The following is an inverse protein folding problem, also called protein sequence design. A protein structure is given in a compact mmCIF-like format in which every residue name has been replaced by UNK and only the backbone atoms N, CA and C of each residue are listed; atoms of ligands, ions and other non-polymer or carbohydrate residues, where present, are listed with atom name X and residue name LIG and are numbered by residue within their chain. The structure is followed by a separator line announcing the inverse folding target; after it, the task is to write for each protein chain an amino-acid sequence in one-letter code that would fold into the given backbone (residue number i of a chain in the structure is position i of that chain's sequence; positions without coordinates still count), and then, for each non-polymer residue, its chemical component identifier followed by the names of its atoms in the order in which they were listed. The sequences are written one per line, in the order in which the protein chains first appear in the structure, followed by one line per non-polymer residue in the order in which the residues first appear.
data_IF_682912179951
#
_entry.id   IF_682912179951
#
_cell.length_a   1.000
_cell.length_b   1.000
_cell.length_c   1.000
_cell.angle_alpha   90.00
_cell.angle_beta   90.00
_cell.angle_gamma   90.00
#
_symmetry.space_group_name_H-M   'P 1'
#
loop_
_entity.id
_entity.type
_entity.pdbx_description
1 polymer ?
#
# COMPACT_ATOMS: atom_id res chain seq x y z
N UNK A 1 3.74 2.29 14.83
CA UNK A 1 3.16 2.06 13.51
C UNK A 1 3.72 2.35 12.12
N UNK A 2 4.08 1.71 11.51
CA UNK A 2 5.06 1.85 10.54
C UNK A 2 4.29 1.31 9.14
N UNK A 3 3.61 2.04 8.62
CA UNK A 3 3.13 1.22 7.20
C UNK A 3 3.13 1.90 5.77
N UNK A 4 3.97 1.26 4.96
CA UNK A 4 4.49 1.85 3.70
C UNK A 4 4.99 0.77 2.75
N UNK A 5 4.56 1.66 1.22
CA UNK A 5 4.99 0.80 0.22
C UNK A 5 6.43 0.82 -0.46
N UNK A 6 6.13 -0.11 -1.17
CA UNK A 6 7.47 0.15 -2.33
C UNK A 6 7.10 -0.71 -3.20
N UNK A 7 7.29 0.26 -4.70
CA UNK A 7 6.53 0.18 -6.06
C UNK A 7 8.02 -0.67 -6.54
N UNK A 8 7.87 -1.40 -7.58
CA UNK A 8 8.53 -2.01 -8.48
C UNK A 8 7.84 -2.15 -9.70
N UNK A 9 8.24 -2.65 -10.76
CA UNK A 9 7.98 -2.10 -12.08
C UNK A 9 6.31 -2.71 -12.49
N UNK A 10 6.05 -3.79 -11.78
CA UNK A 10 5.03 -4.54 -11.65
C UNK A 10 4.22 -4.96 -10.60
N UNK A 11 4.87 -4.52 -9.39
CA UNK A 11 4.12 -5.04 -8.07
C UNK A 11 4.37 -4.24 -7.18
N UNK A 12 3.79 -4.05 -5.89
CA UNK A 12 3.63 -3.23 -5.10
C UNK A 12 4.12 -4.18 -3.78
N UNK A 13 5.01 -3.49 -3.15
CA UNK A 13 4.93 -4.19 -1.84
C UNK A 13 4.46 -3.58 -0.59
N UNK A 14 3.85 -3.65 -0.12
CA UNK A 14 3.14 -3.11 1.77
C UNK A 14 4.31 -3.89 2.52
N UNK A 15 4.52 -2.68 3.14
CA UNK A 15 5.31 -3.10 4.24
C UNK A 15 4.79 -2.83 5.54
N UNK A 16 4.12 -4.14 6.85
CA UNK A 16 3.73 -3.07 7.78
C UNK A 16 4.90 -3.39 9.33
N UNK A 17 5.30 -2.31 9.86
CA UNK A 17 6.28 -2.61 10.75
C UNK A 17 7.40 -3.60 10.67
N UNK A 18 7.99 -2.91 9.66
CA UNK A 18 9.35 -3.11 8.99
C UNK A 18 9.38 -4.51 8.41
N UNK A 19 8.05 -5.22 8.31
CA UNK A 19 8.06 -6.63 7.92
C UNK A 19 6.77 -6.39 6.42
N UNK A 20 6.95 -7.53 5.47
CA UNK A 20 6.61 -7.36 4.16
C UNK A 20 4.91 -8.27 4.45
N UNK A 21 3.89 -7.45 4.54
CA UNK A 21 2.79 -7.47 4.43
C UNK A 21 2.15 -8.46 3.26
N UNK A 22 2.24 -7.65 2.67
CA UNK A 22 1.79 -8.68 1.18
C UNK A 22 2.41 -7.87 0.14
N UNK A 23 2.21 -8.65 -1.60
CA UNK A 23 2.82 -8.08 -2.29
C UNK A 23 1.94 -8.42 -3.60
N UNK A 24 1.94 -7.42 -4.15
CA UNK A 24 0.87 -7.76 -5.77
C UNK A 24 0.48 -6.80 -6.22
N UNK A 25 -0.44 -6.63 -7.49
CA UNK A 25 -0.23 -5.17 -8.04
C UNK A 25 -1.42 -4.60 -7.35
N UNK A 26 -1.76 -2.81 -7.86
CA UNK A 26 -2.15 -2.40 -6.80
C UNK A 26 -3.60 -2.81 -7.21
N UNK A 27 -4.09 -3.27 -8.04
CA UNK A 27 -5.66 -3.66 -8.06
C UNK A 27 -5.99 -4.90 -7.14
N UNK A 28 -5.02 -5.61 -7.41
CA UNK A 28 -5.42 -6.73 -6.42
C UNK A 28 -5.10 -5.89 -4.73
N UNK A 29 -4.67 -5.15 -4.70
CA UNK A 29 -3.70 -5.18 -3.21
C UNK A 29 -5.30 -4.14 -2.55
N UNK A 30 -5.50 -3.18 -3.27
CA UNK A 30 -6.46 -2.60 -3.29
C UNK A 30 -8.31 -3.35 -2.84
N UNK A 31 -7.98 -4.96 -3.04
CA UNK A 31 -9.21 -5.05 -3.47
C UNK A 31 -8.53 -6.67 -2.30
N UNK A 32 -8.44 -6.37 -1.94
CA UNK A 32 -7.93 -7.59 -0.54
C UNK A 32 -6.80 -7.34 0.57
N UNK A 33 -6.09 -6.37 0.49
CA UNK A 33 -5.24 -5.86 1.26
C UNK A 33 -5.69 -4.49 2.03
N UNK A 34 -6.07 -4.67 2.84
CA UNK A 34 -6.65 -3.37 3.93
C UNK A 34 -6.00 -2.67 4.04
N UNK A 35 -4.59 -2.82 4.53
CA UNK A 35 -3.71 -1.73 4.82
C UNK A 35 -3.79 -1.04 3.74
N UNK A 36 -3.49 -1.29 2.49
CA UNK A 36 -2.90 -0.88 1.39
C UNK A 36 -4.59 -0.12 1.07
N UNK A 37 -5.27 -0.43 1.12
CA UNK A 37 -6.42 0.85 0.67
C UNK A 37 -6.51 1.70 1.88
N UNK A 38 -5.70 1.65 2.99
CA UNK A 38 -5.63 2.82 4.17
C UNK A 38 -4.65 3.39 3.53
N UNK A 39 -3.49 2.96 3.25
CA UNK A 39 -2.14 3.68 2.97
C UNK A 39 -3.06 4.55 1.34
N UNK A 40 -2.97 4.11 0.35
CA UNK A 40 -4.25 4.75 -0.72
C UNK A 40 -4.70 5.52 -0.84
N UNK A 41 -5.65 5.59 0.18
CA UNK A 41 -6.91 6.52 0.59
C UNK A 41 -6.31 7.71 0.96
N UNK A 42 -5.63 7.74 2.19
CA UNK A 42 -4.77 8.69 2.79
C UNK A 42 -3.47 9.99 2.01
N UNK A 43 -3.36 8.88 0.76
CA UNK A 43 -2.29 9.62 -0.05
C UNK A 43 -2.90 10.34 -1.21
N UNK A 44 -4.43 9.49 -1.37
CA UNK A 44 -4.85 10.88 -2.76
C UNK A 44 -5.65 11.55 -1.76
N UNK A 45 -6.18 11.35 -0.52
CA UNK A 45 -6.80 12.51 0.35
C UNK A 45 -5.72 13.45 0.51
N UNK A 46 -4.37 13.45 1.12
CA UNK A 46 -3.02 14.20 1.04
C UNK A 46 -2.87 15.11 -0.22
N UNK A 47 -2.77 14.04 -1.02
CA UNK A 47 -2.62 15.69 -2.48
C UNK A 47 -3.64 16.77 -2.90
N UNK A 48 -4.83 16.56 -1.84
CA UNK A 48 -5.78 17.59 -2.33
C UNK A 48 -5.08 18.45 -0.78
N UNK A 49 -4.40 18.88 -0.64
CA UNK A 49 -4.23 19.76 0.64
C UNK A 49 -3.39 20.74 0.01
#
# INVERSE_FOLDING_TARGET
QKTSTIEDSDRIIVLKDGKINNIGTSSWLLDHDPIYQDIYKVQKEGLEK
#
